data_IF_170158549029
#
_entry.id   IF_170158549029
#
_cell.length_a   1.000
_cell.length_b   1.000
_cell.length_c   1.000
_cell.angle_alpha   90.00
_cell.angle_beta   90.00
_cell.angle_gamma   90.00
#
_symmetry.space_group_name_H-M   'P 1'
#
loop_
_entity.id
_entity.type
_entity.pdbx_description
1 polymer ?
#
# COMPACT_ATOMS: atom_id res chain seq x y z
N UNK A 1 -22.63 -6.15 -4.24
CA UNK A 1 -20.70 -5.74 -4.07
C UNK A 1 -19.94 -6.54 -3.86
N UNK A 2 -20.59 -7.58 -3.07
CA UNK A 2 -19.18 -8.51 -2.43
C UNK A 2 -18.86 -9.48 -2.91
N UNK A 3 -19.53 -9.95 -4.48
CA UNK A 3 -18.58 -10.81 -5.71
C UNK A 3 -17.21 -9.93 -6.04
N UNK A 4 -17.49 -8.81 -5.92
CA UNK A 4 -16.27 -7.88 -6.48
C UNK A 4 -15.48 -7.87 -5.24
N UNK A 5 -15.60 -7.66 -4.40
CA UNK A 5 -15.15 -8.03 -2.66
C UNK A 5 -14.12 -8.82 -2.66
N UNK A 6 -14.98 -9.49 -2.87
CA UNK A 6 -14.12 -11.20 -2.49
C UNK A 6 -13.45 -11.70 -3.94
N UNK A 7 -13.51 -11.04 -4.87
CA UNK A 7 -12.34 -11.64 -6.15
C UNK A 7 -10.88 -10.20 -6.02
N UNK A 8 -11.46 -9.25 -5.18
CA UNK A 8 -10.25 -8.66 -4.99
C UNK A 8 -9.05 -8.78 -3.76
N UNK A 9 -10.17 -9.20 -2.65
CA UNK A 9 -9.37 -10.14 -1.91
C UNK A 9 -8.79 -11.32 -1.84
N UNK A 10 -9.23 -11.87 -2.71
CA UNK A 10 -8.55 -13.30 -3.21
C UNK A 10 -7.35 -13.01 -3.77
N UNK A 11 -7.31 -12.14 -5.06
CA UNK A 11 -5.99 -11.66 -5.58
C UNK A 11 -5.50 -10.96 -4.71
N UNK A 12 -5.15 -10.08 -3.66
CA UNK A 12 -4.61 -9.50 -2.54
C UNK A 12 -3.93 -10.48 -1.76
N UNK A 13 -4.67 -11.81 -1.59
CA UNK A 13 -3.50 -12.60 -0.53
C UNK A 13 -3.06 -13.73 -1.49
N UNK A 14 -3.48 -14.01 -2.77
CA UNK A 14 -2.45 -14.29 -3.46
C UNK A 14 -1.57 -13.92 -4.23
N UNK A 15 -1.28 -12.45 -4.41
CA UNK A 15 -0.08 -11.61 -4.50
C UNK A 15 0.75 -11.48 -2.89
N UNK A 16 -0.05 -11.19 -2.06
CA UNK A 16 1.15 -11.34 -1.16
C UNK A 16 1.89 -12.47 -0.86
N UNK A 17 0.96 -13.80 -1.09
CA UNK A 17 1.80 -14.81 -1.26
C UNK A 17 3.05 -15.03 -2.16
N UNK A 18 2.14 -14.78 -2.98
CA UNK A 18 3.49 -14.86 -4.12
C UNK A 18 4.84 -13.59 -3.71
N UNK A 19 4.62 -12.60 -3.25
CA UNK A 19 5.81 -11.62 -2.74
C UNK A 19 6.87 -12.26 -1.76
N UNK A 20 5.97 -12.74 -0.73
CA UNK A 20 6.57 -13.89 0.37
C UNK A 20 6.97 -15.40 -0.16
N UNK A 21 6.95 -16.07 -1.23
CA UNK A 21 7.79 -16.83 -1.62
C UNK A 21 8.88 -16.50 -2.22
N UNK A 22 8.77 -15.15 -3.01
CA UNK A 22 10.02 -14.76 -4.00
C UNK A 22 10.77 -13.85 -3.23
N UNK A 23 10.35 -13.66 -1.98
CA UNK A 23 11.43 -12.64 -1.36
C UNK A 23 12.45 -13.51 -0.41
N UNK A 24 11.48 -15.07 0.11
CA UNK A 24 11.83 -16.32 0.58
C UNK A 24 12.90 -17.06 -0.45
N UNK A 25 12.94 -17.09 -1.46
CA UNK A 25 12.94 -17.88 -2.44
C UNK A 25 14.96 -16.68 -2.39
N UNK A 26 14.95 -15.76 -3.00
CA UNK A 26 15.68 -14.34 -3.08
C UNK A 26 16.56 -14.70 -2.03
N UNK A 27 15.88 -14.40 -0.73
CA UNK A 27 16.79 -14.72 0.85
C UNK A 27 17.16 -16.24 0.95
N UNK A 28 17.29 -17.19 0.56
CA UNK A 28 17.88 -18.42 0.32
C UNK A 28 19.00 -18.39 -0.63
N UNK A 29 18.78 -17.90 -2.16
CA UNK A 29 19.88 -18.43 -3.21
C UNK A 29 20.97 -17.06 -3.18
N UNK A 30 20.92 -16.00 -2.29
CA UNK A 30 21.51 -14.80 -2.62
C UNK A 30 22.41 -14.32 -0.95
N UNK A 31 23.91 -14.27 -1.21
CA UNK A 31 24.68 -13.84 -0.34
C UNK A 31 23.83 -12.38 0.31
N UNK A 32 23.87 -11.84 1.66
CA UNK A 32 23.94 -10.79 2.56
C UNK A 32 24.16 -9.43 1.20
N UNK A 33 25.18 -9.43 1.14
CA UNK A 33 25.70 -7.90 -0.05
C UNK A 33 24.92 -7.76 -1.16
N UNK A 34 24.81 -8.46 -1.49
CA UNK A 34 23.88 -8.04 -3.07
C UNK A 34 22.02 -7.53 -2.49
N UNK A 35 22.08 -7.82 -1.66
CA UNK A 35 20.42 -7.48 -1.18
C UNK A 35 20.70 -6.12 -0.94
N UNK A 36 21.82 -5.60 0.12
CA UNK A 36 22.04 -4.21 0.16
C UNK A 36 22.33 -3.25 -0.58
N UNK A 37 22.51 -3.84 -2.01
CA UNK A 37 23.20 -3.01 -2.73
C UNK A 37 21.29 -2.08 -3.61
N UNK A 38 20.48 -3.33 -3.41
CA UNK A 38 19.20 -2.89 -4.32
C UNK A 38 18.13 -2.18 -3.21
N UNK A 39 18.28 -2.48 -2.20
CA UNK A 39 17.25 -1.79 -1.07
C UNK A 39 17.79 -1.06 -0.01
N UNK A 40 18.76 -0.10 -0.33
CA UNK A 40 19.49 0.69 0.43
C UNK A 40 19.57 0.06 2.00
N UNK A 41 20.45 0.36 3.39
CA UNK A 41 21.43 0.00 4.33
C UNK A 41 20.25 0.37 5.30
N UNK A 42 18.64 0.50 5.40
CA UNK A 42 18.38 0.74 6.05
C UNK A 42 16.78 0.06 5.81
N UNK A 43 17.27 -1.36 6.06
CA UNK A 43 15.70 -2.34 6.09
C UNK A 43 14.74 -3.00 6.43
N UNK A 44 15.15 -2.28 7.81
CA UNK A 44 13.96 -2.66 9.15
C UNK A 44 13.21 -1.91 9.49
N UNK A 45 12.46 -0.83 8.24
CA UNK A 45 11.48 0.14 8.56
C UNK A 45 10.64 0.12 7.31
N UNK A 46 11.18 -0.33 5.90
CA UNK A 46 10.89 -0.12 4.71
C UNK A 46 9.23 -0.29 4.88
N UNK A 47 8.56 -1.61 5.70
CA UNK A 47 7.24 -1.66 5.86
C UNK A 47 6.08 -0.46 6.81
N UNK A 48 7.20 0.04 7.48
CA UNK A 48 7.16 1.39 8.15
C UNK A 48 6.43 2.83 7.10
N UNK A 49 7.83 2.64 6.53
CA UNK A 49 7.54 4.13 5.68
C UNK A 49 6.45 4.03 4.66
N UNK A 50 6.14 2.57 4.17
CA UNK A 50 5.42 2.29 3.20
C UNK A 50 3.71 2.85 3.89
N UNK A 51 3.48 1.96 4.83
CA UNK A 51 2.42 1.88 5.63
C UNK A 51 2.07 3.86 6.20
N UNK A 52 2.91 4.35 6.41
CA UNK A 52 2.89 6.47 6.61
C UNK A 52 2.55 6.51 5.31
N UNK A 53 3.60 6.47 4.40
CA UNK A 53 3.12 6.92 2.86
C UNK A 53 1.56 6.45 2.47
N UNK A 54 1.11 5.61 2.87
CA UNK A 54 -0.33 5.15 2.18
C UNK A 54 -1.27 5.88 3.22
N UNK A 55 -1.05 5.94 4.76
CA UNK A 55 -2.07 6.57 5.23
C UNK A 55 -1.98 8.37 5.73
N UNK A 56 -0.76 8.53 4.54
CA UNK A 56 -1.14 10.53 4.27
C UNK A 56 -1.45 10.66 3.00
N UNK A 57 -1.58 9.50 1.92
CA UNK A 57 -1.76 9.48 0.94
C UNK A 57 -3.59 9.56 1.09
N UNK A 58 -3.87 8.42 1.64
CA UNK A 58 -5.10 8.31 2.29
C UNK A 58 -6.14 9.61 3.13
N UNK A 59 -5.27 10.54 4.02
CA UNK A 59 -5.63 11.15 4.74
C UNK A 59 -6.07 12.67 3.86
N UNK A 60 -5.09 12.73 2.57
CA UNK A 60 -4.87 14.04 1.39
C UNK A 60 -6.39 13.53 0.82
N UNK A 61 -6.47 12.33 0.61
CA UNK A 61 -7.49 12.02 -0.80
C UNK A 61 -9.04 12.11 0.41
N UNK A 62 -9.13 11.67 1.68
CA UNK A 62 -10.08 12.52 2.26
C UNK A 62 -10.77 13.59 2.70
N UNK A 63 -8.99 14.11 2.81
CA UNK A 63 -9.69 16.08 2.72
C UNK A 63 -10.16 16.64 1.68
N UNK A 64 -9.46 16.24 0.56
CA UNK A 64 -9.84 16.16 -0.96
C UNK A 64 -11.50 16.37 -0.90
N UNK A 65 -11.71 14.95 -0.69
CA UNK A 65 -13.32 14.37 -0.58
C UNK A 65 -13.91 15.50 -0.01
N UNK A 66 -13.78 15.92 1.55
CA UNK A 66 -14.25 16.45 2.41
C UNK A 66 -14.97 18.14 2.23
N UNK A 67 -13.75 18.52 1.15
CA UNK A 67 -13.86 19.84 0.43
C UNK A 67 -14.95 19.92 -1.03
N UNK A 68 -15.13 18.63 -1.66
CA UNK A 68 -15.91 18.58 -2.65
C UNK A 68 -17.23 18.73 -2.55
N UNK A 69 -17.21 17.91 -1.45
CA UNK A 69 -18.66 17.41 -0.84
C UNK A 69 -19.17 18.85 0.47
N UNK A 70 -18.08 19.46 0.78
CA UNK A 70 -18.96 21.23 1.43
C UNK A 70 -18.88 21.80 0.27
N UNK A 71 -18.22 21.89 -0.86
CA UNK A 71 -18.75 22.88 -2.19
C UNK A 71 -20.20 22.58 -2.49
N UNK A 72 -20.60 20.97 -2.97
CA UNK A 72 -21.39 20.46 -2.77
C UNK A 72 -22.72 20.99 -2.06
N UNK A 73 -22.61 20.75 -0.76
CA UNK A 73 -23.75 20.89 0.33
C UNK A 73 -23.81 22.71 -0.29
N UNK A 74 -22.89 23.32 0.20
CA UNK A 74 -22.98 24.99 0.24
C UNK A 74 -23.71 25.20 -0.77
N UNK A 75 -23.30 24.73 -2.10
CA UNK A 75 -24.29 25.19 -3.34
C UNK A 75 -25.51 24.93 -3.52
N UNK A 76 -26.07 23.70 -3.06
CA UNK A 76 -27.24 23.63 -2.69
C UNK A 76 -28.52 24.13 -1.54
N UNK A 77 -27.45 24.74 -1.22
CA UNK A 77 -28.34 25.76 0.66
C UNK A 77 -28.09 26.98 -0.13
N UNK A 78 -27.70 27.37 -0.95
CA UNK A 78 -28.02 28.95 -1.96
C UNK A 78 -29.17 29.00 -2.56
#
# INVERSE_FOLDING_TARGET
>A
MFKRVFWVAAGVVLGVLAVSKATAYVRANTPDKARQFLLGPDQENVGMRTLQGLIDQFRQAQQAREEELNRQYTAKLS
#
